data_IF_309903927679
#
_entry.id   IF_309903927679
#
_cell.length_a   1.000
_cell.length_b   1.000
_cell.length_c   1.000
_cell.angle_alpha   90.00
_cell.angle_beta   90.00
_cell.angle_gamma   90.00
#
_symmetry.space_group_name_H-M   'P 1'
#
loop_
_entity.id
_entity.type
_entity.pdbx_description
1 polymer ?
#
# COMPACT_ATOMS: atom_id res chain seq x y z
N UNK A 1 21.80 21.11 21.88
CA UNK A 1 21.21 20.16 20.47
C UNK A 1 20.29 21.38 19.92
N UNK A 2 20.77 21.24 18.66
CA UNK A 2 20.34 22.81 17.68
C UNK A 2 18.62 22.29 17.18
N UNK A 3 17.73 22.92 17.81
CA UNK A 3 16.06 22.69 17.09
C UNK A 3 15.95 22.36 15.92
N UNK A 4 15.75 21.51 15.50
CA UNK A 4 15.78 21.35 13.50
C UNK A 4 14.62 21.56 13.30
N UNK A 5 14.85 22.84 12.34
CA UNK A 5 13.27 23.33 11.41
C UNK A 5 12.28 22.13 11.19
N UNK A 6 11.25 22.44 11.11
CA UNK A 6 10.49 22.18 10.59
C UNK A 6 10.13 21.61 8.83
N UNK A 7 11.35 22.15 7.87
CA UNK A 7 12.01 21.47 6.83
C UNK A 7 13.11 20.94 6.78
N UNK A 8 13.90 20.69 7.69
CA UNK A 8 14.94 19.96 7.86
C UNK A 8 14.23 18.18 8.24
N UNK A 9 13.02 18.68 9.58
CA UNK A 9 12.60 17.37 9.90
C UNK A 9 12.03 16.83 8.58
N UNK A 10 10.44 17.34 7.68
CA UNK A 10 10.45 16.81 6.73
C UNK A 10 11.08 16.26 5.32
N UNK A 11 12.54 16.79 5.73
CA UNK A 11 13.24 16.26 4.43
C UNK A 11 13.94 15.24 5.12
N UNK A 12 14.34 15.03 5.99
CA UNK A 12 14.52 13.75 7.19
C UNK A 12 13.42 12.87 6.88
N UNK A 13 12.33 12.92 6.92
CA UNK A 13 11.40 11.81 6.66
C UNK A 13 10.71 11.73 5.38
N UNK A 14 11.16 12.51 4.27
CA UNK A 14 11.23 12.04 2.83
C UNK A 14 12.69 11.03 3.02
N UNK A 15 13.42 10.76 3.32
CA UNK A 15 14.47 9.74 3.62
C UNK A 15 14.41 8.67 3.83
N UNK A 16 13.40 8.75 5.20
CA UNK A 16 13.46 7.76 5.76
C UNK A 16 12.02 6.77 5.17
N UNK A 17 11.36 7.51 4.51
CA UNK A 17 10.36 6.65 3.33
C UNK A 17 10.61 6.11 2.57
N UNK A 18 11.98 6.48 1.60
CA UNK A 18 12.35 6.03 0.33
C UNK A 18 13.72 4.74 1.12
N UNK A 19 14.35 4.78 2.23
CA UNK A 19 15.06 4.03 2.86
C UNK A 19 14.26 2.78 3.43
N UNK A 20 12.76 3.01 3.50
CA UNK A 20 11.97 2.31 4.04
C UNK A 20 10.63 1.70 2.97
N UNK A 21 11.19 1.80 1.89
CA UNK A 21 10.71 1.75 0.40
C UNK A 21 9.01 1.76 0.58
N UNK A 22 8.71 3.35 1.59
CA UNK A 22 7.31 3.31 1.45
C UNK A 22 6.98 5.45 0.78
N UNK A 23 5.80 5.23 0.59
CA UNK A 23 5.64 7.01 -0.16
C UNK A 23 5.73 7.47 1.15
N UNK A 24 5.61 9.42 1.18
CA UNK A 24 6.28 9.83 2.04
C UNK A 24 4.12 10.75 2.76
N UNK A 25 3.96 10.57 3.76
CA UNK A 25 2.53 11.38 4.02
C UNK A 25 2.72 12.25 5.21
N UNK A 26 1.48 13.46 5.31
CA UNK A 26 1.43 13.87 6.25
C UNK A 26 1.47 13.21 7.69
N UNK A 27 2.26 13.80 8.75
CA UNK A 27 2.16 13.14 10.13
C UNK A 27 1.40 14.28 10.93
N UNK A 28 1.40 15.50 10.42
CA UNK A 28 1.09 16.45 11.11
C UNK A 28 0.47 17.49 10.13
N UNK A 29 0.03 18.33 11.24
CA UNK A 29 -1.08 19.36 9.54
C UNK A 29 -0.40 20.42 9.40
N UNK A 30 1.04 20.54 10.36
CA UNK A 30 2.57 21.61 9.79
C UNK A 30 3.11 20.97 8.66
N UNK A 31 3.37 19.62 8.55
CA UNK A 31 3.93 18.67 7.12
C UNK A 31 2.90 19.07 6.14
N UNK A 32 1.98 18.47 6.10
CA UNK A 32 0.55 18.53 5.38
C UNK A 32 1.22 19.89 4.00
N UNK A 33 0.79 21.18 5.21
CA UNK A 33 1.44 22.58 4.80
C UNK A 33 2.63 22.29 3.79
N UNK A 34 3.41 21.83 4.10
CA UNK A 34 5.05 21.59 3.73
C UNK A 34 5.21 20.70 2.13
N UNK A 35 4.28 19.83 2.39
CA UNK A 35 4.30 19.00 1.43
C UNK A 35 3.76 19.54 0.38
N UNK A 36 2.34 20.31 0.77
CA UNK A 36 1.80 21.23 -0.35
C UNK A 36 2.60 22.06 -1.23
N UNK A 37 3.44 22.68 0.03
CA UNK A 37 4.65 23.88 -0.98
C UNK A 37 5.47 23.20 -1.81
N UNK A 38 5.87 21.77 -1.56
CA UNK A 38 6.93 21.19 -1.97
C UNK A 38 6.18 20.57 -3.29
N UNK A 39 5.00 20.57 -3.11
CA UNK A 39 4.25 19.89 -4.40
C UNK A 39 4.13 21.01 -5.45
N UNK A 40 3.69 21.52 -4.60
CA UNK A 40 3.65 23.34 -5.62
C UNK A 40 4.41 23.54 -6.28
N UNK A 41 6.01 23.78 -5.87
CA UNK A 41 6.95 23.81 -6.19
C UNK A 41 7.88 22.59 -7.35
N UNK A 42 7.04 21.36 -7.20
CA UNK A 42 7.44 20.29 -8.05
C UNK A 42 8.22 19.41 -7.87
N UNK A 43 8.75 19.47 -6.57
CA UNK A 43 9.94 18.62 -5.74
C UNK A 43 9.22 18.01 -4.88
N UNK A 44 7.99 17.46 -4.76
CA UNK A 44 6.80 16.08 -4.83
C UNK A 44 6.03 15.77 -5.68
N UNK A 45 5.47 14.80 -5.82
CA UNK A 45 4.27 14.86 -6.36
C UNK A 45 3.43 13.87 -6.00
N UNK A 46 1.91 14.15 -6.10
CA UNK A 46 0.98 13.02 -5.32
C UNK A 46 1.01 12.06 -6.64
N UNK A 47 1.55 10.50 -5.50
CA UNK A 47 0.89 9.42 -6.37
C UNK A 47 0.18 8.39 -5.73
N UNK A 48 -0.58 9.17 -5.02
CA UNK A 48 -2.07 8.41 -4.20
C UNK A 48 -2.53 9.59 -3.04
N UNK A 49 -4.00 9.51 -3.56
CA UNK A 49 -4.27 10.96 -2.15
C UNK A 49 -3.61 10.55 -0.90
N UNK A 50 -3.17 11.51 -0.52
CA UNK A 50 -2.48 11.64 0.50
C UNK A 50 -1.08 11.10 0.73
N UNK A 51 -0.71 10.07 -0.30
CA UNK A 51 0.58 9.91 -0.48
C UNK A 51 1.58 10.49 -1.58
N UNK A 52 2.39 10.74 -0.94
CA UNK A 52 3.81 11.58 -1.73
C UNK A 52 5.02 10.67 -2.01
N UNK A 53 6.02 11.23 -3.20
CA UNK A 53 7.31 10.76 -3.67
C UNK A 53 7.88 11.87 -4.20
N UNK A 54 9.14 11.56 -4.54
CA UNK A 54 10.22 12.49 -5.13
C UNK A 54 9.67 12.70 -6.76
N UNK A 55 10.12 13.07 -7.64
CA UNK A 55 9.39 12.58 -8.76
C UNK A 55 10.67 11.46 -9.59
N UNK A 56 12.10 11.78 -9.45
CA UNK A 56 12.89 11.31 -9.74
C UNK A 56 13.15 9.72 -8.83
N UNK A 57 12.85 9.75 -7.92
CA UNK A 57 13.00 8.61 -7.19
C UNK A 57 11.88 7.73 -7.51
N UNK A 58 10.66 8.39 -7.68
CA UNK A 58 9.92 7.52 -8.58
C UNK A 58 9.38 7.39 -9.55
N UNK A 59 10.34 7.82 -10.58
CA UNK A 59 10.03 7.19 -11.71
C UNK A 59 10.65 5.97 -12.36
N UNK A 60 12.42 6.17 -10.93
CA UNK A 60 13.32 4.52 -11.51
C UNK A 60 12.57 3.24 -10.69
N UNK A 61 11.47 4.09 -10.36
CA UNK A 61 10.35 2.27 -9.28
C UNK A 61 9.80 1.46 -10.61
N UNK A 62 10.39 0.47 -10.36
CA UNK A 62 8.98 -0.52 -11.44
C UNK A 62 7.79 -0.26 -10.86
N UNK A 63 6.43 -0.79 -11.76
CA UNK A 63 5.11 -1.06 -10.97
C UNK A 63 4.70 -1.69 -9.89
N UNK A 64 5.92 -2.79 -9.40
CA UNK A 64 4.90 -3.62 -8.58
C UNK A 64 5.74 -2.83 -7.14
N UNK A 65 7.26 -2.24 -6.95
CA UNK A 65 7.54 -1.57 -6.78
C UNK A 65 6.59 -0.39 -6.21
N UNK A 66 6.21 0.47 -6.90
CA UNK A 66 4.97 1.81 -6.59
C UNK A 66 4.33 1.19 -5.75
N UNK A 67 4.04 0.16 -6.44
CA UNK A 67 2.51 -0.84 -5.50
C UNK A 67 2.98 -0.93 -4.09
N UNK A 68 3.82 -1.48 -3.98
CA UNK A 68 3.87 -1.73 -2.46
C UNK A 68 4.45 -0.80 -1.95
N UNK A 69 5.05 0.16 -2.23
CA UNK A 69 5.37 1.93 -1.50
C UNK A 69 3.94 2.31 -1.30
N UNK A 70 3.10 2.15 -1.80
CA UNK A 70 1.81 2.67 -1.30
C UNK A 70 1.00 2.15 -0.31
N UNK A 71 1.48 0.45 -0.47
CA UNK A 71 0.61 -0.09 0.60
C UNK A 71 1.65 0.32 1.78
N UNK A 72 2.80 0.03 2.20
CA UNK A 72 3.73 0.01 3.31
C UNK A 72 3.26 1.65 4.15
N UNK A 73 2.90 2.56 2.90
CA UNK A 73 2.79 3.87 3.41
C UNK A 73 1.21 4.28 4.25
N UNK A 74 0.52 3.07 3.89
CA UNK A 74 -0.48 3.37 4.11
C UNK A 74 -0.82 2.51 5.37
N UNK A 75 -0.28 1.21 5.52
CA UNK A 75 0.03 0.18 6.54
C UNK A 75 0.61 1.26 7.99
N UNK A 76 1.70 2.21 7.53
CA UNK A 76 1.87 2.94 8.34
C UNK A 76 1.06 4.07 9.17
N UNK A 77 0.42 4.50 7.85
CA UNK A 77 -0.62 5.73 8.57
C UNK A 77 -1.84 5.04 8.91
N UNK A 78 -2.06 3.34 8.80
CA UNK A 78 -3.34 2.85 9.39
C UNK A 78 -3.58 1.41 9.64
N UNK A 79 -2.39 1.57 11.08
CA UNK A 79 -2.03 0.15 11.88
C UNK A 79 -2.93 -0.44 11.83
N UNK A 80 -4.18 -0.06 12.30
CA UNK A 80 -5.68 -1.22 12.33
C UNK A 80 -5.94 -1.54 11.01
N UNK A 81 -5.46 -1.32 9.88
CA UNK A 81 -5.96 -1.94 8.55
C UNK A 81 -5.84 -3.57 8.98
N UNK A 82 -5.81 -4.19 7.68
CA UNK A 82 -5.54 -5.57 7.38
C UNK A 82 -5.85 -5.72 6.04
N UNK A 83 -4.95 -5.73 5.36
CA UNK A 83 -4.82 -6.08 3.96
C UNK A 83 -5.58 -7.10 3.30
N UNK A 84 -6.04 -7.69 2.22
CA UNK A 84 -6.01 -8.90 1.45
C UNK A 84 -6.99 -8.86 0.07
N UNK A 85 -6.98 -9.96 -0.32
CA UNK A 85 -6.90 -10.38 -1.62
C UNK A 85 -5.51 -9.94 -2.56
N UNK A 86 -6.07 -9.27 -3.58
CA UNK A 86 -4.75 -9.45 -4.53
C UNK A 86 -3.73 -8.25 -3.55
N UNK A 87 -3.84 -7.53 -2.85
CA UNK A 87 -2.87 -7.08 -2.04
C UNK A 87 -2.08 -7.70 -1.28
N UNK A 88 -2.87 -8.27 -0.47
CA UNK A 88 -2.54 -9.75 0.51
C UNK A 88 -1.45 -10.08 -0.27
N UNK A 89 -1.94 -10.87 -1.39
CA UNK A 89 -1.09 -11.65 -2.46
C UNK A 89 0.02 -11.27 -2.74
N UNK A 90 0.26 -9.88 -3.23
CA UNK A 90 1.50 -9.42 -3.55
C UNK A 90 2.50 -9.11 -2.43
N UNK A 91 2.03 -8.88 -1.22
CA UNK A 91 2.86 -8.44 0.16
C UNK A 91 3.67 -10.31 0.66
N UNK A 92 2.84 -11.05 -0.08
CA UNK A 92 3.16 -12.74 0.23
C UNK A 92 4.38 -12.84 -0.60
N UNK A 93 4.59 -11.88 -2.12
CA UNK A 93 5.19 -12.46 -2.77
C UNK A 93 4.22 -13.39 -4.10
N UNK A 94 3.88 -13.25 -4.30
CA UNK A 94 2.40 -13.93 -5.06
C UNK A 94 2.44 -13.31 -6.18
N UNK A 95 2.60 -14.12 -7.72
CA UNK A 95 2.48 -13.66 -8.85
C UNK A 95 0.79 -13.01 -9.41
N UNK A 96 0.95 -11.82 -9.32
CA UNK A 96 -0.54 -11.25 -9.74
C UNK A 96 -0.52 -10.06 -10.61
N UNK A 97 -1.04 -10.32 -11.65
CA UNK A 97 -0.94 -9.48 -12.68
C UNK A 97 -1.36 -8.20 -12.17
N UNK A 98 -0.69 -6.75 -13.35
CA UNK A 98 -0.76 -5.70 -13.14
C UNK A 98 -2.14 -4.86 -13.17
N UNK A 99 -2.74 -5.45 -13.79
CA UNK A 99 -4.78 -5.08 -14.18
C UNK A 99 -5.28 -5.15 -12.97
N UNK A 100 -5.01 -6.33 -11.68
CA UNK A 100 -5.28 -6.15 -10.34
C UNK A 100 -5.07 -5.37 -9.26
N UNK A 101 -3.60 -4.64 -9.70
CA UNK A 101 -2.79 -4.27 -8.75
C UNK A 101 -3.03 -2.27 -9.07
N UNK A 102 -4.45 -2.50 -9.33
CA UNK A 102 -5.31 -0.94 -9.89
C UNK A 102 -5.55 -0.37 -8.76
N UNK A 103 -6.00 -1.31 -7.19
CA UNK A 103 -6.50 -0.58 -6.16
C UNK A 103 -5.66 -1.08 -5.23
N UNK A 104 -5.84 -0.53 -4.20
CA UNK A 104 -5.03 -1.48 -2.44
C UNK A 104 -6.49 -2.11 -1.84
N UNK A 105 -6.39 -3.58 -1.81
CA UNK A 105 -7.68 -3.99 -0.89
C UNK A 105 -7.36 -4.24 0.46
N UNK A 106 -8.43 -3.71 1.01
CA UNK A 106 -8.54 -3.99 2.68
C UNK A 106 -9.53 -5.09 3.07
N UNK A 107 -9.28 -5.37 4.10
CA UNK A 107 -10.65 -6.45 4.68
C UNK A 107 -11.26 -5.28 5.85
N UNK A 108 -12.32 -5.69 5.81
CA UNK A 108 -13.28 -4.53 6.84
C UNK A 108 -14.38 -5.22 7.06
N UNK A 109 -14.80 -4.86 8.68
CA UNK A 109 -15.94 -5.60 9.12
C UNK A 109 -17.22 -5.08 7.79
N UNK A 110 -18.30 -6.48 8.51
CA UNK A 110 -19.52 -6.45 7.43
C UNK A 110 -19.91 -5.13 7.33
N UNK A 111 -20.34 -4.22 8.63
CA UNK A 111 -20.93 -3.09 8.86
C UNK A 111 -20.58 -1.80 8.46
N UNK A 112 -19.20 -1.98 7.97
CA UNK A 112 -18.23 -0.82 7.76
C UNK A 112 -18.74 -0.48 6.07
N UNK A 113 -18.82 0.60 5.67
CA UNK A 113 -19.67 1.48 4.36
C UNK A 113 -18.13 1.04 3.43
N UNK A 114 -18.84 1.40 2.22
CA UNK A 114 -18.00 0.76 1.01
C UNK A 114 -18.00 2.30 0.30
N UNK A 115 -16.67 3.19 -0.19
CA UNK A 115 -17.02 4.68 -1.25
C UNK A 115 -16.95 3.84 -2.40
N UNK A 116 -17.79 4.13 -3.28
CA UNK A 116 -17.25 3.96 -4.44
C UNK A 116 -16.42 4.69 -5.24
N UNK A 117 -15.65 4.54 -6.24
CA UNK A 117 -14.42 5.37 -6.95
C UNK A 117 -13.35 5.08 -6.21
N UNK A 118 -12.86 5.08 -4.76
CA UNK A 118 -12.00 4.88 -4.22
C UNK A 118 -10.58 3.94 -4.86
N UNK A 119 -9.62 4.75 -4.32
CA UNK A 119 -8.33 3.79 -5.01
C UNK A 119 -8.23 2.24 -3.80
N UNK A 120 -9.01 2.39 -2.77
CA UNK A 120 -9.29 1.45 -2.30
C UNK A 120 -10.45 0.78 -1.53
N UNK A 121 -10.24 -0.60 -2.43
CA UNK A 121 -11.16 -1.52 -2.07
C UNK A 121 -11.49 -2.20 -1.05
N UNK A 122 -12.79 -2.25 -0.03
CA UNK A 122 -12.99 -2.20 1.13
C UNK A 122 -13.85 -4.14 0.78
N UNK A 123 -13.12 -5.19 1.16
CA UNK A 123 -13.58 -6.38 1.47
C UNK A 123 -14.34 -6.41 2.36
N UNK A 124 -15.80 -6.87 2.65
CA UNK A 124 -16.61 -7.37 4.06
C UNK A 124 -16.44 -9.03 4.31
N UNK A 125 -15.64 -8.89 5.41
CA UNK A 125 -15.57 -10.31 6.17
C UNK A 125 -16.27 -10.67 7.16
N UNK A 126 -17.37 -11.76 6.98
CA UNK A 126 -17.46 -12.00 8.48
C UNK A 126 -17.14 -12.34 9.31
N UNK A 127 -15.40 -13.62 9.01
CA UNK A 127 -14.79 -14.04 9.66
C UNK A 127 -13.33 -13.38 8.93
N UNK A 128 -12.24 -12.51 10.11
CA UNK A 128 -11.19 -12.40 9.56
C UNK A 128 -9.91 -12.78 9.83
N UNK A 129 -9.19 -13.65 8.98
CA UNK A 129 -7.65 -13.93 9.34
C UNK A 129 -7.13 -12.74 9.32
N UNK A 130 -6.11 -12.71 10.33
CA UNK A 130 -5.13 -11.88 10.68
C UNK A 130 -3.49 -12.48 10.28
N UNK A 131 -2.59 -12.25 9.44
CA UNK A 131 -1.60 -12.61 9.83
C UNK A 131 -0.66 -11.30 9.95
N UNK A 132 0.82 -11.48 9.90
CA UNK A 132 1.77 -10.41 9.75
C UNK A 132 2.69 -11.14 9.00
N UNK A 133 3.01 -10.35 7.58
CA UNK A 133 4.12 -10.54 6.67
C UNK A 133 4.62 -9.19 6.33
N UNK A 134 6.06 -8.88 6.21
CA UNK A 134 6.74 -7.62 5.99
C UNK A 134 6.62 -6.69 6.77
N UNK A 135 6.26 -7.00 8.31
CA UNK A 135 5.79 -6.01 9.09
C UNK A 135 4.04 -5.38 8.95
N UNK A 136 3.46 -5.95 7.83
CA UNK A 136 1.91 -5.51 7.41
C UNK A 136 1.10 -6.30 7.73
N UNK A 137 0.13 -6.13 8.33
CA UNK A 137 -1.12 -7.22 8.87
C UNK A 137 -1.82 -7.20 7.51
N UNK A 138 -1.71 -8.66 6.92
CA UNK A 138 -2.53 -9.21 6.40
C UNK A 138 -3.43 -10.30 6.36
N UNK A 139 -4.47 -10.70 5.21
CA UNK A 139 -5.20 -11.84 5.91
C UNK A 139 -4.28 -13.34 5.71
N UNK A 140 -3.98 -14.22 6.26
CA UNK A 140 -3.79 -15.64 5.81
C UNK A 140 -3.39 -15.99 4.57
N UNK A 141 -2.71 -16.57 4.33
CA UNK A 141 -1.96 -17.38 3.14
C UNK A 141 -3.32 -17.87 2.35
N UNK A 142 -4.19 -18.57 3.38
CA UNK A 142 -5.03 -19.63 2.72
C UNK A 142 -6.17 -18.66 1.98
N UNK A 143 -6.49 -17.71 3.16
CA UNK A 143 -7.55 -16.69 2.89
C UNK A 143 -7.34 -15.91 1.50
N UNK A 144 -6.13 -15.47 1.77
CA UNK A 144 -5.78 -14.60 0.84
C UNK A 144 -5.77 -15.52 -0.88
N UNK A 145 -5.42 -16.72 -0.67
CA UNK A 145 -5.62 -17.28 -1.81
C UNK A 145 -6.95 -17.55 -2.74
N UNK A 146 -7.92 -17.96 -1.40
CA UNK A 146 -8.88 -18.11 -1.45
C UNK A 146 -9.62 -17.18 -2.37
N UNK A 147 -9.83 -15.58 -1.32
CA UNK A 147 -10.21 -14.76 -2.24
C UNK A 147 -9.65 -14.27 -3.68
N UNK A 148 -8.53 -14.27 -3.93
CA UNK A 148 -7.87 -14.20 -5.35
C UNK A 148 -8.50 -15.00 -6.38
N UNK A 149 -9.16 -16.22 -6.01
CA UNK A 149 -9.26 -17.04 -7.12
C UNK A 149 -10.68 -17.40 -7.21
N UNK A 150 -11.20 -16.40 -6.34
CA UNK A 150 -12.81 -16.07 -6.49
C UNK A 150 -12.96 -15.30 -7.40
N UNK A 151 -12.14 -13.61 -7.00
CA UNK A 151 -12.45 -13.15 -7.85
C UNK A 151 -11.32 -13.29 -9.75
N UNK A 152 -10.70 -13.66 -9.44
CA UNK A 152 -9.56 -14.25 -10.79
C UNK A 152 -10.37 -14.52 -11.98
N UNK A 153 -10.09 -14.32 -13.28
CA UNK A 153 -10.46 -15.40 -14.32
C UNK A 153 -9.62 -16.64 -14.30
N UNK A 154 -10.31 -17.44 -15.01
CA UNK A 154 -9.33 -18.63 -14.92
C UNK A 154 -7.58 -18.71 -14.88
N UNK A 155 -7.18 -17.68 -16.14
CA UNK A 155 -6.06 -18.07 -16.19
C UNK A 155 -5.01 -17.17 -15.04
N UNK A 156 -5.96 -16.09 -14.54
CA UNK A 156 -5.05 -15.09 -13.52
C UNK A 156 -4.87 -16.35 -12.11
N UNK A 157 -5.96 -16.95 -11.85
CA UNK A 157 -6.11 -17.69 -10.61
C UNK A 157 -5.52 -19.08 -10.77
N UNK A 158 -5.00 -19.73 -12.01
CA UNK A 158 -3.67 -20.24 -12.18
C UNK A 158 -2.56 -20.04 -11.96
N UNK A 159 -1.99 -18.63 -12.45
CA UNK A 159 -0.89 -18.03 -11.86
C UNK A 159 -0.98 -17.51 -10.70
N UNK A 160 -1.89 -17.48 -9.95
CA UNK A 160 -1.63 -17.30 -8.75
C UNK A 160 -1.53 -18.61 -7.71
N UNK A 161 -2.29 -19.29 -8.23
CA UNK A 161 -1.60 -20.49 -7.29
C UNK A 161 -0.97 -21.57 -7.99
N UNK A 162 -0.13 -21.52 -9.03
CA UNK A 162 1.04 -22.03 -9.50
C UNK A 162 2.27 -21.56 -8.11
N UNK A 163 2.13 -19.60 -8.21
CA UNK A 163 3.04 -19.34 -7.59
C UNK A 163 3.33 -19.56 -5.99
N UNK A 164 2.15 -19.95 -5.56
CA UNK A 164 1.65 -20.38 -4.48
C UNK A 164 2.09 -21.42 -3.95
N UNK A 165 2.23 -22.53 -4.74
CA UNK A 165 3.01 -23.81 -4.97
C UNK A 165 4.40 -23.29 -4.77
N UNK A 166 4.78 -22.90 -5.49
CA UNK A 166 6.41 -22.63 -5.70
C UNK A 166 7.39 -22.08 -4.60
N UNK A 167 6.32 -20.87 -3.71
CA UNK A 167 7.39 -20.18 -2.90
C UNK A 167 6.58 -20.88 -1.11
N UNK A 168 6.20 -22.18 -1.00
CA UNK A 168 6.39 -22.62 -0.29
C UNK A 168 7.81 -23.87 -0.07
#
# INVERSE_FOLDING_TARGET
MGNMTANQRLAGHIKACEQQMSCVYARTAAEAKQIERRVAAGSLEAVMPGLYARPEYWFELKFRQRYLHRVRALAQKHPDWTFCSYTAAVIYGLSVSHANLTHIHIAVAPAQSTTPGSQVVRHRYVRQTRATQMDIAVTDIDQTITDCLVDASFVEGLIIADSAFHEQ
#
